data_IF_609326180305
#
_entry.id   IF_609326180305
#
_cell.length_a   1.000
_cell.length_b   1.000
_cell.length_c   1.000
_cell.angle_alpha   90.00
_cell.angle_beta   90.00
_cell.angle_gamma   90.00
#
_symmetry.space_group_name_H-M   'P 1'
#
loop_
_entity.id
_entity.type
_entity.pdbx_description
1 polymer ?
#
# COMPACT_ATOMS: atom_id res chain seq x y z
N UNK A 1 -11.52 -18.67 -11.45
CA UNK A 1 -11.10 -17.24 -11.65
C UNK A 1 -9.48 -17.45 -12.17
N UNK A 2 -8.86 -16.83 -13.05
CA UNK A 2 -7.87 -16.78 -13.82
C UNK A 2 -6.78 -15.99 -12.93
N UNK A 3 -5.24 -17.36 -12.79
CA UNK A 3 -4.41 -16.75 -12.19
C UNK A 3 -4.30 -15.86 -12.45
N UNK A 4 -4.56 -14.67 -11.79
CA UNK A 4 -3.66 -12.73 -12.17
C UNK A 4 -2.27 -12.89 -11.85
N UNK A 5 -1.68 -12.38 -13.30
CA UNK A 5 -0.22 -12.51 -12.68
C UNK A 5 0.01 -11.14 -11.81
N UNK A 6 1.46 -11.61 -11.53
CA UNK A 6 2.34 -10.87 -10.29
C UNK A 6 2.34 -9.39 -11.13
N UNK A 7 2.60 -9.28 -11.93
CA UNK A 7 2.58 -7.71 -12.60
C UNK A 7 1.34 -6.78 -12.34
N UNK A 8 -0.10 -7.76 -12.82
CA UNK A 8 -1.01 -7.06 -12.38
C UNK A 8 -0.99 -6.80 -10.90
N UNK A 9 -0.49 -7.49 -10.13
CA UNK A 9 -0.68 -7.11 -8.53
C UNK A 9 0.18 -6.09 -8.11
N UNK A 10 1.16 -5.78 -8.80
CA UNK A 10 2.34 -5.17 -8.50
C UNK A 10 2.21 -3.75 -9.24
N UNK A 11 1.03 -3.18 -10.62
CA UNK A 11 0.04 -2.61 -11.07
C UNK A 11 -0.42 -1.73 -9.78
N UNK A 12 -1.27 -3.01 -9.07
CA UNK A 12 -2.35 -2.10 -8.55
C UNK A 12 -1.62 -1.41 -6.99
N UNK A 13 -0.83 -1.90 -6.64
CA UNK A 13 0.09 -1.46 -4.95
C UNK A 13 -0.03 0.01 -6.06
N UNK A 14 0.93 0.08 -7.32
CA UNK A 14 1.33 1.56 -7.46
C UNK A 14 0.23 2.60 -7.90
N UNK A 15 -1.03 1.91 -8.21
CA UNK A 15 -2.03 3.00 -8.87
C UNK A 15 -2.68 3.35 -7.16
N UNK A 16 -2.95 2.22 -6.60
CA UNK A 16 -3.29 2.83 -5.24
C UNK A 16 -1.99 3.97 -4.51
N UNK A 17 -1.12 3.26 -4.28
CA UNK A 17 0.16 4.52 -3.72
C UNK A 17 0.03 5.68 -4.77
N UNK A 18 -0.40 6.17 -6.35
CA UNK A 18 -0.48 7.15 -6.89
C UNK A 18 -1.57 7.55 -6.58
N UNK A 19 -2.78 7.23 -6.35
CA UNK A 19 -4.58 7.49 -5.88
C UNK A 19 -4.03 8.10 -4.27
N UNK A 20 -3.30 7.57 -3.36
CA UNK A 20 -3.22 8.06 -2.16
C UNK A 20 -2.91 9.55 -2.30
N UNK A 21 -1.40 9.53 -2.90
CA UNK A 21 -0.63 10.80 -3.19
C UNK A 21 -1.06 11.79 -3.22
N UNK A 22 -2.32 11.47 -4.83
CA UNK A 22 -3.05 12.74 -5.16
C UNK A 22 -3.93 13.09 -4.25
N UNK A 23 -4.38 12.26 -3.82
CA UNK A 23 -5.25 12.61 -2.93
C UNK A 23 -4.74 13.64 -1.63
N UNK A 24 -3.59 13.06 -0.96
CA UNK A 24 -3.10 13.94 0.04
C UNK A 24 -1.92 14.85 -0.04
N UNK A 25 -1.74 15.35 -1.44
CA UNK A 25 -0.41 16.30 -1.89
C UNK A 25 -1.03 17.28 -1.10
N UNK A 26 -1.63 17.93 -1.10
CA UNK A 26 -1.61 19.57 -0.35
C UNK A 26 -2.62 19.21 1.04
N UNK A 27 -2.21 18.28 1.46
CA UNK A 27 -3.13 18.01 3.41
C UNK A 27 -1.81 17.94 4.18
N UNK A 28 -2.28 17.72 5.42
CA UNK A 28 -1.43 17.94 6.89
C UNK A 28 -2.18 16.71 7.53
N UNK A 29 -1.38 16.82 8.54
CA UNK A 29 -1.73 15.81 9.17
C UNK A 29 -3.51 16.19 9.96
N UNK A 30 -3.45 17.23 9.97
CA UNK A 30 -4.83 17.60 11.39
C UNK A 30 -5.90 17.45 9.95
N UNK A 31 -5.74 17.89 8.81
CA UNK A 31 -6.84 17.76 7.94
C UNK A 31 -7.34 16.36 7.66
N UNK A 32 -6.25 15.89 7.60
CA UNK A 32 -6.48 14.21 7.06
C UNK A 32 -7.06 13.87 8.71
N UNK A 33 -6.92 14.22 9.22
CA UNK A 33 -7.38 13.60 10.69
C UNK A 33 -8.82 14.04 11.05
N UNK A 34 -9.36 14.85 10.39
CA UNK A 34 -10.59 15.83 10.18
C UNK A 34 -11.47 15.53 9.20
N UNK A 35 -10.67 14.79 7.89
CA UNK A 35 -11.63 13.98 6.70
C UNK A 35 -12.01 12.85 7.18
N UNK A 36 -13.36 12.66 7.46
CA UNK A 36 -14.07 11.31 6.63
C UNK A 36 -13.16 10.67 5.57
N UNK A 37 -13.72 11.42 4.94
CA UNK A 37 -13.39 10.64 3.31
C UNK A 37 -12.09 10.44 3.04
N UNK A 38 -10.90 11.43 3.26
CA UNK A 38 -9.67 11.20 3.01
C UNK A 38 -9.38 9.38 3.81
N UNK A 39 -10.01 9.89 5.09
CA UNK A 39 -9.36 8.04 5.82
C UNK A 39 -10.11 7.19 5.39
N UNK A 40 -11.39 7.48 4.70
CA UNK A 40 -11.74 6.20 4.20
C UNK A 40 -11.30 5.88 3.06
N UNK A 41 -10.85 6.60 2.18
CA UNK A 41 -10.02 6.63 0.77
C UNK A 41 -8.72 5.81 1.04
N UNK A 42 -8.20 6.76 2.22
CA UNK A 42 -6.59 6.14 2.59
C UNK A 42 -6.66 4.56 3.24
N UNK A 43 -7.91 4.04 3.69
CA UNK A 43 -8.06 2.98 4.53
C UNK A 43 -8.30 1.61 3.31
N UNK A 44 -9.15 2.06 2.62
CA UNK A 44 -9.06 1.34 1.43
C UNK A 44 -8.18 0.80 0.08
N UNK A 45 -7.42 1.69 -0.14
CA UNK A 45 -6.52 1.72 -0.84
C UNK A 45 -5.24 0.86 -0.51
N UNK A 46 -4.93 1.19 1.39
CA UNK A 46 -3.81 0.20 2.20
C UNK A 46 -4.77 -1.34 2.01
N UNK A 47 -6.08 -1.54 1.95
CA UNK A 47 -6.11 -2.65 2.26
C UNK A 47 -6.00 -3.17 0.09
N UNK A 48 -6.55 -2.65 -0.24
CA UNK A 48 -6.10 -2.98 -1.64
C UNK A 48 -4.55 -3.86 -1.81
N UNK A 49 -3.64 -2.45 -1.33
CA UNK A 49 -1.84 -2.89 -1.50
C UNK A 49 -1.84 -3.63 -0.64
N UNK A 50 -2.03 -4.08 0.44
CA UNK A 50 -2.33 -5.16 1.52
C UNK A 50 -2.25 -6.95 0.56
N UNK A 51 -3.57 -6.89 -0.12
CA UNK A 51 -4.11 -7.63 -0.50
C UNK A 51 -3.05 -8.54 -2.02
N UNK A 52 -2.78 -7.17 -2.88
CA UNK A 52 -2.21 -7.22 -3.71
C UNK A 52 -0.50 -7.86 -3.64
N UNK A 53 0.09 -7.37 -2.29
CA UNK A 53 1.27 -7.78 -1.66
C UNK A 53 1.11 -9.31 -1.22
N UNK A 54 -0.11 -9.68 -0.79
CA UNK A 54 -0.18 -11.16 -0.86
C UNK A 54 0.57 -12.36 -1.87
N UNK A 55 -0.24 -11.96 -3.04
CA UNK A 55 -0.45 -12.52 -4.63
C UNK A 55 1.32 -12.04 -5.25
N UNK A 56 2.20 -11.65 -4.87
CA UNK A 56 3.46 -11.39 -5.08
C UNK A 56 3.96 -12.53 -4.96
N UNK A 57 4.79 -13.62 -5.68
CA UNK A 57 5.45 -14.57 -5.16
C UNK A 57 6.78 -14.33 -4.22
N UNK A 58 6.88 -14.97 -3.69
CA UNK A 58 7.93 -15.36 -2.76
C UNK A 58 9.74 -14.77 -3.55
N UNK A 59 9.46 -15.61 -4.42
CA UNK A 59 11.35 -15.31 -4.89
C UNK A 59 11.35 -13.81 -5.23
N UNK A 60 10.03 -13.19 -5.93
CA UNK A 60 10.06 -11.59 -6.03
C UNK A 60 10.16 -10.67 -4.44
N UNK A 61 9.35 -11.60 -3.51
CA UNK A 61 9.26 -10.68 -2.18
C UNK A 61 11.37 -10.63 -1.53
N UNK A 62 11.47 -11.93 -1.72
CA UNK A 62 13.14 -11.89 -1.52
C UNK A 62 14.13 -11.54 -2.45
N UNK A 63 13.58 -10.72 -3.75
CA UNK A 63 14.68 -10.07 -4.61
C UNK A 63 14.57 -8.40 -3.77
N UNK A 64 13.57 -8.60 -2.96
CA UNK A 64 13.16 -6.81 -2.55
C UNK A 64 13.28 -6.59 -0.19
N UNK A 65 14.41 -7.51 0.08
CA UNK A 65 13.94 -7.45 1.32
C UNK A 65 13.68 -6.20 2.55
N UNK A 66 14.52 -4.97 2.18
CA UNK A 66 13.88 -3.75 2.15
C UNK A 66 12.77 -3.15 2.79
N UNK A 67 11.77 -4.10 1.73
CA UNK A 67 10.34 -3.96 1.76
C UNK A 67 9.61 -4.61 2.95
N UNK A 68 8.67 -4.49 4.17
CA UNK A 68 8.62 -5.42 5.24
C UNK A 68 7.40 -5.95 4.49
N UNK A 69 7.02 -6.80 3.68
CA UNK A 69 6.43 -7.21 3.28
C UNK A 69 5.31 -7.85 4.43
N UNK A 70 5.70 -8.48 5.80
CA UNK A 70 4.94 -9.34 6.79
C UNK A 70 4.05 -7.91 7.77
N UNK A 71 4.69 -6.48 7.51
CA UNK A 71 4.02 -5.96 8.09
C UNK A 71 3.13 -4.95 7.20
N UNK A 72 3.28 -4.82 5.86
CA UNK A 72 1.86 -4.88 5.11
C UNK A 72 0.89 -5.52 5.10
N UNK A 73 0.85 -6.82 5.25
CA UNK A 73 0.04 -7.93 5.68
C UNK A 73 -0.73 -7.62 6.92
N UNK A 74 0.51 -7.49 8.08
CA UNK A 74 -0.09 -7.41 8.95
C UNK A 74 -1.21 -6.05 9.05
N UNK A 75 -0.78 -4.68 8.48
CA UNK A 75 -1.30 -3.37 7.96
C UNK A 75 -2.84 -4.12 7.71
N UNK A 76 -2.90 -4.74 6.54
CA UNK A 76 -4.16 -5.25 6.08
C UNK A 76 -5.21 -5.88 7.15
N UNK A 77 -4.66 -6.84 8.18
CA UNK A 77 -5.36 -7.54 8.69
C UNK A 77 -5.88 -6.57 9.80
N UNK A 78 -5.05 -5.59 10.05
CA UNK A 78 -5.43 -4.57 11.27
C UNK A 78 -6.73 -3.96 10.67
N UNK A 79 -6.61 -3.35 9.18
CA UNK A 79 -7.34 -2.56 8.70
C UNK A 79 -8.82 -3.13 8.41
N UNK A 80 -8.94 -4.76 8.29
CA UNK A 80 -10.17 -5.49 8.09
C UNK A 80 -10.61 -6.19 9.78
N UNK A 81 -10.03 -6.04 10.49
CA UNK A 81 -10.56 -6.67 11.77
C UNK A 81 -10.28 -5.21 13.00
N UNK A 82 -9.39 -4.55 12.54
CA UNK A 82 -9.43 -3.50 14.32
C UNK A 82 -9.86 -2.43 13.49
N UNK A 83 -9.96 -2.08 12.33
CA UNK A 83 -10.38 -0.98 12.21
C UNK A 83 -10.54 0.40 13.03
N UNK A 84 -11.65 0.31 14.31
CA UNK A 84 -12.07 1.04 14.77
C UNK A 84 -10.99 1.25 15.93
N UNK A 85 -9.77 0.85 15.92
CA UNK A 85 -8.51 1.40 16.69
C UNK A 85 -7.73 2.03 16.52
N UNK A 86 -7.89 2.48 14.88
CA UNK A 86 -6.58 2.76 14.07
C UNK A 86 -7.04 4.28 14.19
N UNK A 87 -5.65 4.61 14.87
CA UNK A 87 -5.79 6.13 14.95
C UNK A 87 -5.41 7.08 13.82
N UNK A 88 -6.00 7.86 13.65
CA UNK A 88 -5.55 8.92 12.18
C UNK A 88 -4.04 8.95 12.17
N UNK A 89 -3.33 9.54 12.85
CA UNK A 89 -1.84 9.40 12.85
C UNK A 89 -0.99 8.18 12.49
N UNK A 90 -1.36 7.13 12.60
CA UNK A 90 -0.68 5.90 12.13
C UNK A 90 -1.26 5.58 10.71
N UNK A 91 -2.77 6.09 10.08
CA UNK A 91 -2.72 6.08 8.50
C UNK A 91 -1.67 7.05 8.12
N UNK A 92 -1.59 8.33 8.57
CA UNK A 92 -0.41 9.69 8.18
C UNK A 92 0.71 9.10 8.39
N UNK A 93 0.96 8.33 9.33
CA UNK A 93 2.47 7.87 8.77
C UNK A 93 2.86 7.16 7.47
N UNK A 94 1.96 6.30 7.93
CA UNK A 94 2.03 5.55 6.49
C UNK A 94 2.33 6.27 5.59
N UNK A 95 1.18 6.56 5.05
CA UNK A 95 1.21 8.02 3.66
C UNK A 95 2.42 8.61 3.19
N UNK A 96 3.15 9.06 4.73
CA UNK A 96 4.21 10.03 4.39
C UNK A 96 5.32 9.04 4.58
N UNK A 97 5.59 8.35 5.14
CA UNK A 97 7.04 7.52 5.58
C UNK A 97 7.24 6.33 4.71
N UNK A 98 6.14 5.63 4.37
CA UNK A 98 6.13 4.23 3.70
C UNK A 98 5.99 3.80 2.28
N UNK A 99 4.98 4.91 1.49
CA UNK A 99 4.46 4.42 0.09
C UNK A 99 5.77 4.35 -0.42
N UNK A 100 6.48 5.71 -0.51
CA UNK A 100 7.46 5.58 -1.56
C UNK A 100 8.66 4.02 -1.64
N UNK A 101 9.06 3.96 -0.53
CA UNK A 101 9.87 2.57 -0.87
C UNK A 101 9.45 1.56 -1.48
N UNK A 102 7.82 1.55 -0.87
CA UNK A 102 6.82 0.40 -1.52
C UNK A 102 6.72 0.37 -3.21
N UNK A 103 6.59 1.94 -3.76
CA UNK A 103 6.39 1.98 -5.12
C UNK A 103 7.97 1.86 -6.06
N UNK A 104 8.81 2.43 -5.07
CA UNK A 104 10.39 2.48 -5.95
C UNK A 104 10.46 0.68 -5.93
N UNK A 105 10.20 -0.15 -4.96
CA UNK A 105 10.43 -1.64 -4.97
C UNK A 105 9.37 -2.57 -6.23
N UNK A 106 8.04 -1.98 -6.13
CA UNK A 106 7.39 -2.13 -7.08
C UNK A 106 7.50 -2.25 -8.11
N UNK A 107 8.06 -0.70 -8.71
CA UNK A 107 8.93 -0.39 -9.72
C UNK A 107 10.04 -1.19 -10.60
N UNK A 108 10.78 -1.55 -9.52
CA UNK A 108 11.86 -2.41 -10.25
C UNK A 108 11.34 -3.60 -10.55
N UNK A 109 10.96 -4.14 -9.43
CA UNK A 109 10.36 -5.72 -9.70
C UNK A 109 9.77 -5.72 -11.21
N UNK A 110 8.28 -4.72 -11.67
CA UNK A 110 8.04 -4.75 -12.77
C UNK A 110 9.52 -4.79 -14.13
N UNK A 111 10.13 -3.78 -13.56
CA UNK A 111 11.65 -3.50 -14.91
C UNK A 111 12.41 -5.01 -15.19
N UNK A 112 12.36 -5.18 -13.80
CA UNK A 112 13.72 -6.85 -14.02
C UNK A 112 12.77 -7.97 -14.62
N UNK A 113 11.51 -7.76 -15.22
CA UNK A 113 10.78 -8.27 -16.07
C UNK A 113 10.01 -8.45 -17.44
N UNK A 114 10.88 -7.06 -17.90
CA UNK A 114 10.58 -7.08 -19.21
C UNK A 114 11.79 -7.14 -20.00
N UNK A 115 12.66 -7.82 -19.75
CA UNK A 115 13.84 -8.67 -20.41
C UNK A 115 13.59 -9.80 -20.42
#
# INVERSE_FOLDING_TARGET
MAVRSFRIWLLDIRDEIAGIRQLTKDTNADAFAASWAMKRAVQHALLIIAEAAKHIPTELKDMRPEVPWQKIHGLGNLLRHEYRRIEPGILWSVVIDHLDDLDKAAAALLDSQSE
#
